data_IF_283645734326
#
_entry.id   IF_283645734326
#
_cell.length_a   1.000
_cell.length_b   1.000
_cell.length_c   1.000
_cell.angle_alpha   90.00
_cell.angle_beta   90.00
_cell.angle_gamma   90.00
#
_symmetry.space_group_name_H-M   'P 1'
#
loop_
_entity.id
_entity.type
_entity.pdbx_description
1 polymer ?
#
# COMPACT_ATOMS: atom_id res chain seq x y z
N UNK A 1 14.38 -0.10 6.70
CA UNK A 1 15.38 -1.03 6.45
C UNK A 1 16.26 -0.17 5.53
N UNK A 2 17.75 -0.23 6.06
CA UNK A 2 18.72 0.03 4.65
C UNK A 2 18.47 -0.15 3.49
N UNK A 3 18.53 0.58 2.78
CA UNK A 3 18.13 0.41 0.99
C UNK A 3 17.25 0.45 0.75
N UNK A 4 15.88 0.52 1.79
CA UNK A 4 14.81 0.77 1.27
C UNK A 4 14.27 2.28 1.18
N UNK A 5 13.32 2.50 0.12
CA UNK A 5 13.33 3.99 0.07
C UNK A 5 11.18 3.78 -0.13
N UNK A 6 10.74 5.52 -0.25
CA UNK A 6 9.19 5.18 -0.14
C UNK A 6 9.34 6.68 -1.41
N UNK A 7 8.28 6.87 -2.28
CA UNK A 7 8.25 8.11 -3.09
C UNK A 7 6.13 7.72 -3.12
N UNK A 8 5.82 9.33 -2.99
CA UNK A 8 4.31 9.12 -2.88
C UNK A 8 3.98 9.69 -4.65
N UNK A 9 2.51 9.16 -4.93
CA UNK A 9 1.73 9.46 -5.78
C UNK A 9 0.54 10.30 -5.42
N UNK A 10 -0.19 11.24 -5.67
CA UNK A 10 -0.99 12.01 -5.65
C UNK A 10 -1.22 13.20 -4.87
N UNK A 11 -1.95 13.80 -4.49
CA UNK A 11 -3.58 13.30 -4.52
C UNK A 11 -4.03 13.16 -6.47
N UNK A 12 -4.25 11.93 -6.60
CA UNK A 12 -4.74 11.81 -8.10
C UNK A 12 -5.93 10.81 -8.45
N UNK A 13 -6.97 11.31 -8.98
CA UNK A 13 -8.23 11.38 -9.05
C UNK A 13 -8.93 9.92 -10.22
N UNK A 14 -9.52 8.81 -9.56
CA UNK A 14 -9.98 7.61 -10.22
C UNK A 14 -8.67 7.22 -11.01
N UNK A 15 -9.16 6.88 -12.14
CA UNK A 15 -8.18 6.14 -12.93
C UNK A 15 -6.69 6.03 -12.85
N UNK A 16 -6.81 7.83 -13.10
CA UNK A 16 -5.19 8.54 -12.96
C UNK A 16 -3.82 7.84 -11.90
N UNK A 17 -4.76 7.90 -11.22
CA UNK A 17 -3.95 6.65 -9.78
C UNK A 17 -3.38 5.67 -10.37
N UNK A 18 -3.81 4.97 -10.84
CA UNK A 18 -3.21 3.36 -11.13
C UNK A 18 -1.99 3.94 -11.92
N UNK A 19 -2.46 4.98 -13.54
CA UNK A 19 -2.05 5.32 -14.68
C UNK A 19 -0.52 5.95 -14.22
N UNK A 20 -0.38 6.83 -13.41
CA UNK A 20 0.47 7.76 -12.55
C UNK A 20 1.63 6.96 -11.64
N UNK A 21 1.09 5.80 -10.94
CA UNK A 21 1.52 4.90 -9.93
C UNK A 21 2.58 4.01 -11.27
N UNK A 22 1.74 3.25 -11.77
CA UNK A 22 2.52 2.73 -13.00
C UNK A 22 3.56 3.22 -13.87
N UNK A 23 3.43 4.40 -14.23
CA UNK A 23 4.53 5.28 -15.30
C UNK A 23 5.63 5.46 -14.34
N UNK A 24 5.28 5.91 -12.54
CA UNK A 24 6.27 6.03 -11.52
C UNK A 24 7.27 4.89 -11.90
N UNK A 25 6.50 3.64 -11.63
CA UNK A 25 7.33 2.51 -11.35
C UNK A 25 8.29 2.10 -12.14
N UNK A 26 7.37 2.28 -13.65
CA UNK A 26 8.56 2.57 -15.21
C UNK A 26 9.32 3.10 -14.87
N UNK A 27 9.63 4.43 -15.03
CA UNK A 27 10.50 5.37 -14.72
C UNK A 27 11.37 5.08 -13.56
N UNK A 28 11.20 4.26 -12.24
CA UNK A 28 12.13 4.29 -11.36
C UNK A 28 13.03 2.95 -11.74
N UNK A 29 12.06 1.92 -12.39
CA UNK A 29 12.81 0.94 -13.08
C UNK A 29 14.13 1.18 -14.17
N UNK A 30 14.10 2.00 -14.80
CA UNK A 30 15.13 2.78 -15.87
C UNK A 30 15.68 3.16 -15.14
N UNK A 31 15.57 4.19 -14.21
CA UNK A 31 16.49 4.92 -13.34
C UNK A 31 17.65 3.97 -12.75
N UNK A 32 16.98 2.33 -12.24
CA UNK A 32 18.12 1.20 -11.95
C UNK A 32 18.52 0.61 -12.72
N UNK A 33 18.30 0.77 -13.91
CA UNK A 33 18.70 -0.01 -14.61
C UNK A 33 20.14 0.74 -15.14
N UNK A 34 19.52 1.98 -15.73
CA UNK A 34 21.03 3.34 -15.46
C UNK A 34 22.14 3.07 -14.73
N UNK A 35 21.84 2.89 -13.34
CA UNK A 35 22.55 2.91 -12.25
C UNK A 35 23.46 1.75 -11.97
N UNK A 36 22.81 0.12 -12.37
CA UNK A 36 23.19 -1.25 -13.00
C UNK A 36 22.79 -1.77 -11.83
N UNK A 37 22.07 -1.16 -10.33
CA UNK A 37 20.89 -1.62 -9.40
C UNK A 37 19.79 -2.25 -9.71
N UNK A 38 19.06 -3.19 -9.10
CA UNK A 38 18.12 -4.15 -9.41
C UNK A 38 16.90 -3.22 -8.23
N UNK A 39 15.61 -2.88 -8.41
CA UNK A 39 14.47 -3.38 -8.30
C UNK A 39 13.96 -4.31 -7.64
N UNK A 40 13.46 -3.83 -6.57
CA UNK A 40 12.36 -5.33 -5.85
C UNK A 40 11.68 -4.67 -5.09
N UNK A 41 10.26 -5.00 -5.82
CA UNK A 41 9.09 -4.60 -5.16
C UNK A 41 8.46 -5.78 -4.39
N UNK A 42 9.04 -7.21 -3.91
CA UNK A 42 8.48 -7.92 -3.03
C UNK A 42 8.14 -7.22 -1.50
N UNK A 43 6.83 -8.13 -1.13
CA UNK A 43 6.61 -7.46 0.35
C UNK A 43 7.35 -7.52 1.60
N UNK A 44 8.57 -8.46 1.05
CA UNK A 44 9.73 -8.99 2.56
C UNK A 44 10.20 -9.62 1.86
N UNK A 45 11.44 -8.40 1.16
CA UNK A 45 12.65 -9.16 0.56
C UNK A 45 13.66 -9.46 1.06
N UNK A 46 14.17 -9.55 2.76
CA UNK A 46 14.51 -9.84 3.64
C UNK A 46 13.85 -10.62 4.90
N UNK A 47 13.90 -11.69 4.84
CA UNK A 47 13.42 -12.61 5.87
C UNK A 47 14.19 -12.13 7.26
N UNK A 48 13.18 -12.36 8.24
CA UNK A 48 13.53 -12.13 9.71
C UNK A 48 13.18 -10.57 10.06
N UNK A 49 14.02 -10.14 10.84
CA UNK A 49 13.88 -8.96 11.43
C UNK A 49 14.37 -7.28 10.78
N UNK A 50 14.05 -7.48 9.77
CA UNK A 50 13.66 -6.51 8.79
C UNK A 50 12.18 -5.70 8.79
N UNK A 51 11.93 -4.38 8.31
CA UNK A 51 10.96 -3.86 7.90
C UNK A 51 10.47 -4.87 6.45
N UNK A 52 9.33 -5.04 5.91
CA UNK A 52 9.19 -5.35 4.63
C UNK A 52 8.42 -4.23 3.62
N UNK A 53 7.98 -3.93 2.73
CA UNK A 53 7.42 -2.74 1.60
C UNK A 53 5.90 -3.09 1.48
N UNK A 54 5.97 -1.55 2.10
CA UNK A 54 4.22 -1.64 1.58
C UNK A 54 3.56 -0.72 0.29
N UNK A 55 2.19 -0.63 -0.09
CA UNK A 55 1.73 0.50 -0.90
C UNK A 55 0.62 1.01 -0.26
N UNK A 56 0.96 1.84 0.82
CA UNK A 56 -0.15 2.20 1.69
C UNK A 56 -0.87 3.36 0.63
N UNK A 57 -2.43 3.22 1.09
CA UNK A 57 -3.09 3.79 -0.26
C UNK A 57 -3.79 4.80 0.62
N UNK A 58 -3.90 5.64 0.57
CA UNK A 58 -4.95 6.98 0.94
C UNK A 58 -5.99 7.07 -0.01
N UNK A 59 -7.03 7.30 0.76
CA UNK A 59 -8.49 7.45 -0.04
C UNK A 59 -9.70 8.17 0.47
N UNK A 60 -10.05 8.99 -0.26
CA UNK A 60 -11.30 10.25 0.36
C UNK A 60 -12.10 10.00 -0.81
N UNK A 61 -13.47 10.27 -0.69
CA UNK A 61 -15.08 11.02 -2.04
C UNK A 61 -15.04 12.21 -1.36
N UNK A 62 -15.45 13.05 -2.49
CA UNK A 62 -16.11 14.18 -1.56
C UNK A 62 -17.04 14.35 -0.53
N UNK A 63 -17.73 13.72 0.20
CA UNK A 63 -18.43 13.44 0.89
C UNK A 63 -17.59 13.03 2.72
N UNK A 64 -16.59 12.95 2.51
CA UNK A 64 -15.13 12.28 3.39
C UNK A 64 -14.59 13.79 3.60
N UNK A 65 -14.54 14.64 2.63
CA UNK A 65 -13.69 15.70 2.49
C UNK A 65 -14.48 16.67 3.33
N UNK A 66 -15.86 16.81 3.08
CA UNK A 66 -16.78 17.60 3.64
C UNK A 66 -17.07 17.97 5.16
N UNK A 67 -17.58 18.42 5.62
CA UNK A 67 -18.33 18.72 6.78
C UNK A 67 -18.74 17.67 7.41
N UNK A 68 -18.48 17.13 8.62
CA UNK A 68 -18.99 15.95 9.31
C UNK A 68 -18.98 15.06 8.44
N UNK A 69 -17.70 14.73 7.42
CA UNK A 69 -16.88 13.79 7.18
C UNK A 69 -16.22 12.36 7.70
N UNK A 70 -15.78 12.70 9.24
CA UNK A 70 -15.43 12.24 9.69
C UNK A 70 -16.43 10.85 10.05
N UNK A 71 -18.27 10.69 10.20
CA UNK A 71 -18.27 9.64 10.15
C UNK A 71 -18.57 8.94 8.80
N UNK A 72 -18.72 9.71 7.93
CA UNK A 72 -18.30 8.75 6.58
C UNK A 72 -17.27 8.18 6.46
N UNK A 73 -16.24 8.60 6.77
CA UNK A 73 -15.09 7.77 6.77
C UNK A 73 -15.07 6.24 7.64
N UNK A 74 -15.63 6.42 8.84
CA UNK A 74 -15.92 5.52 9.81
C UNK A 74 -16.95 4.48 9.33
N UNK A 75 -17.82 4.18 8.78
CA UNK A 75 -18.81 3.80 7.95
C UNK A 75 -17.92 3.31 6.62
N UNK A 76 -17.43 3.94 6.07
CA UNK A 76 -16.72 3.21 5.02
C UNK A 76 -15.61 2.17 5.66
N UNK A 77 -14.48 2.26 6.82
CA UNK A 77 -13.84 1.27 7.49
C UNK A 77 -14.75 0.13 7.95
N UNK A 78 -16.20 0.40 8.38
CA UNK A 78 -16.73 -0.66 8.84
C UNK A 78 -16.74 -1.64 7.82
N UNK A 79 -17.29 -1.35 6.13
CA UNK A 79 -17.21 -1.73 4.78
C UNK A 79 -15.93 -2.39 4.41
N UNK A 80 -15.01 -2.03 4.88
CA UNK A 80 -13.86 -2.85 4.52
C UNK A 80 -13.81 -3.79 5.44
N UNK A 81 -14.09 -3.54 6.91
CA UNK A 81 -13.71 -4.49 7.25
C UNK A 81 -14.49 -6.19 7.23
N UNK A 82 -16.03 -5.48 6.71
CA UNK A 82 -16.88 -6.89 6.11
C UNK A 82 -16.08 -7.72 5.06
N UNK A 83 -15.26 -6.69 4.20
CA UNK A 83 -14.55 -7.43 3.08
C UNK A 83 -13.28 -7.71 3.22
N UNK A 84 -12.64 -7.75 4.27
CA UNK A 84 -11.24 -7.70 4.27
C UNK A 84 -10.33 -9.35 3.60
N UNK A 85 -11.14 -10.68 3.65
CA UNK A 85 -10.78 -11.41 2.73
C UNK A 85 -10.54 -11.26 1.49
N UNK A 86 -11.50 -10.72 0.79
CA UNK A 86 -11.36 -10.82 -0.55
C UNK A 86 -10.27 -9.03 -0.82
N UNK A 87 -10.42 -8.34 -0.10
CA UNK A 87 -9.32 -7.02 -0.25
C UNK A 87 -8.33 -8.25 -0.24
N UNK A 88 -7.72 -8.61 0.68
CA UNK A 88 -6.25 -9.14 1.27
C UNK A 88 -5.74 -10.14 -0.02
N UNK A 89 -6.85 -10.90 -0.98
CA UNK A 89 -6.76 -11.70 -2.15
C UNK A 89 -5.83 -10.80 -3.33
N UNK A 90 -6.53 -9.51 -3.33
CA UNK A 90 -6.34 -8.47 -4.23
C UNK A 90 -5.10 -7.96 -4.29
N UNK A 91 -4.49 -7.62 -2.74
CA UNK A 91 -3.71 -6.92 -2.09
C UNK A 91 -2.41 -6.97 -2.46
N UNK A 92 -1.98 -8.01 -3.31
CA UNK A 92 -0.81 -8.61 -4.03
C UNK A 92 -0.44 -10.26 -3.19
N UNK A 93 0.17 -11.03 -4.23
CA UNK A 93 0.90 -12.20 -3.36
C UNK A 93 2.11 -11.95 -2.34
N UNK A 94 2.74 -13.30 -1.97
CA UNK A 94 3.57 -12.66 -0.62
C UNK A 94 3.35 -11.72 0.40
N UNK A 95 1.90 -11.30 0.39
CA UNK A 95 1.45 -10.47 1.65
C UNK A 95 1.59 -11.37 2.50
N UNK A 96 1.62 -12.51 3.28
CA UNK A 96 1.50 -13.41 4.20
C UNK A 96 3.16 -13.68 4.81
N UNK A 97 3.85 -13.21 4.64
CA UNK A 97 5.51 -12.96 4.40
C UNK A 97 5.54 -11.44 5.51
N UNK A 98 4.96 -10.66 4.87
CA UNK A 98 4.83 -9.09 5.57
C UNK A 98 4.17 -9.00 6.94
N UNK A 99 2.51 -9.29 6.32
CA UNK A 99 1.50 -9.04 7.42
C UNK A 99 1.46 -10.13 8.80
N UNK A 100 2.26 -9.46 9.61
CA UNK A 100 2.45 -10.45 10.64
C UNK A 100 1.63 -10.08 11.87
N UNK A 101 1.92 -8.63 12.26
CA UNK A 101 1.72 -7.64 13.09
C UNK A 101 2.75 -7.67 14.23
N UNK A 102 4.03 -7.23 13.04
CA UNK A 102 5.32 -7.19 13.89
C UNK A 102 5.81 -6.44 12.40
N UNK A 103 6.76 -5.42 13.06
CA UNK A 103 7.47 -4.12 12.34
C UNK A 103 6.37 -2.90 11.42
N UNK A 104 5.27 -2.56 11.92
CA UNK A 104 4.47 -1.47 11.88
C UNK A 104 3.25 -2.11 10.95
N UNK A 105 3.05 -3.23 10.68
CA UNK A 105 1.99 -3.78 10.23
C UNK A 105 1.04 -5.13 10.88
N UNK A 106 0.09 -4.78 10.70
CA UNK A 106 -1.40 -5.92 10.75
C UNK A 106 -1.13 -7.03 11.22
N UNK A 107 -1.95 -8.11 11.32
CA UNK A 107 -1.62 -9.27 11.08
C UNK A 107 -2.86 -9.56 10.07
N UNK A 108 -2.47 -10.56 8.44
CA UNK A 108 -2.82 -10.50 7.64
C UNK A 108 -4.63 -11.67 7.45
N UNK A 109 -5.10 -12.09 9.25
CA UNK A 109 -5.84 -12.42 9.11
C UNK A 109 -6.89 -11.45 10.30
N UNK A 110 -6.14 -10.52 10.89
CA UNK A 110 -7.23 -9.15 11.67
C UNK A 110 -7.42 -8.37 11.18
N UNK A 111 -8.65 -7.84 11.09
CA UNK A 111 -8.68 -5.99 10.55
C UNK A 111 -8.59 -5.06 11.77
N UNK A 112 -7.87 -4.27 11.57
CA UNK A 112 -8.21 -3.40 12.76
C UNK A 112 -7.71 -2.12 12.37
N UNK A 113 -8.53 -0.60 13.05
CA UNK A 113 -8.26 0.65 12.67
C UNK A 113 -8.47 1.20 13.86
#
# INVERSE_FOLDING_TARGET
MPGQWEFQVGPSVGISAGNELWVARYILERITEIAGVVLSLDPKPIEGDWNGAGAHTNNSTKSMREEGGYEVIKKAIEKLGLRHKEHIAAYGEGNERRLTGHHETANINTFLW
#
